data_IF_283247389043
#
_entry.id   IF_283247389043
#
_cell.length_a   1.000
_cell.length_b   1.000
_cell.length_c   1.000
_cell.angle_alpha   90.00
_cell.angle_beta   90.00
_cell.angle_gamma   90.00
#
_symmetry.space_group_name_H-M   'P 1'
#
loop_
_entity.id
_entity.type
_entity.pdbx_description
1 polymer ?
#
# COMPACT_ATOMS: atom_id res chain seq x y z
N UNK A 1 93.78 1.06 121.29
CA UNK A 1 95.31 0.31 121.06
C UNK A 1 96.39 1.08 120.96
N UNK A 2 96.59 1.74 121.91
CA UNK A 2 97.01 0.77 123.34
C UNK A 2 98.59 -0.32 122.98
N UNK A 3 99.37 0.08 123.48
CA UNK A 3 99.33 -0.07 124.69
C UNK A 3 100.88 0.79 125.39
N UNK A 4 100.91 1.97 126.47
CA UNK A 4 102.28 2.07 126.74
C UNK A 4 102.71 0.95 128.10
N UNK A 5 104.06 0.70 127.72
CA UNK A 5 104.54 0.14 129.29
C UNK A 5 105.09 1.25 129.67
N UNK A 6 105.94 1.39 131.32
CA UNK A 6 106.13 2.01 131.76
C UNK A 6 107.43 1.61 132.88
N UNK A 7 107.95 2.34 133.35
CA UNK A 7 108.70 2.23 134.90
C UNK A 7 109.76 0.72 134.99
N UNK A 8 110.84 0.58 135.20
CA UNK A 8 110.82 1.60 136.45
C UNK A 8 112.78 1.45 136.53
N UNK A 9 113.00 2.84 136.89
CA UNK A 9 114.15 3.35 137.35
C UNK A 9 115.08 2.66 138.75
N UNK A 10 116.19 2.03 138.52
CA UNK A 10 116.65 0.97 139.61
C UNK A 10 117.84 1.98 140.04
N UNK A 11 117.87 2.56 141.30
CA UNK A 11 118.44 3.07 142.51
C UNK A 11 119.88 2.55 142.70
N UNK A 12 121.18 3.32 142.20
CA UNK A 12 122.63 2.87 142.80
C UNK A 12 122.64 2.54 143.85
N UNK A 13 123.36 1.50 144.20
CA UNK A 13 123.71 1.36 145.79
C UNK A 13 125.41 2.26 145.83
N UNK A 14 125.06 2.78 147.31
CA UNK A 14 127.02 3.57 147.00
C UNK A 14 127.99 2.73 147.25
N UNK A 15 128.86 2.90 146.94
CA UNK A 15 130.39 2.58 147.09
C UNK A 15 130.70 2.85 147.34
N UNK A 16 131.75 3.23 148.64
CA UNK A 16 132.44 4.26 149.13
C UNK A 16 133.84 4.56 147.82
N UNK A 17 134.02 5.95 147.72
CA UNK A 17 135.34 6.31 146.89
C UNK A 17 135.85 7.95 148.12
N UNK A 18 136.93 7.53 148.60
CA UNK A 18 137.60 8.51 149.48
C UNK A 18 138.22 9.96 148.28
N UNK A 19 137.91 11.37 148.73
CA UNK A 19 138.01 12.41 148.22
C UNK A 19 139.79 12.43 147.76
N UNK A 20 139.82 12.79 146.59
CA UNK A 20 140.70 13.86 146.32
C UNK A 20 140.28 14.44 144.94
N UNK A 21 140.00 16.03 145.63
CA UNK A 21 139.68 16.62 144.14
C UNK A 21 140.82 17.62 143.18
N UNK A 22 140.92 16.80 142.67
CA UNK A 22 142.33 17.06 141.60
C UNK A 22 141.88 18.18 140.84
N UNK A 23 142.65 18.85 140.94
CA UNK A 23 142.59 20.35 139.96
C UNK A 23 143.72 21.09 139.22
N UNK A 24 143.74 20.48 137.51
CA UNK A 24 144.73 20.57 137.25
C UNK A 24 146.16 19.90 137.95
N UNK A 25 146.10 18.83 138.45
CA UNK A 25 147.05 17.79 139.01
C UNK A 25 147.99 18.78 140.00
N UNK A 26 147.75 19.47 140.66
CA UNK A 26 147.67 20.12 141.94
C UNK A 26 147.00 19.82 143.11
N UNK A 27 147.33 19.63 144.34
CA UNK A 27 146.51 19.84 145.34
C UNK A 27 146.18 21.28 145.73
N UNK A 28 145.15 21.56 145.98
CA UNK A 28 144.28 22.74 146.54
C UNK A 28 145.02 23.61 147.80
N UNK A 29 145.85 22.72 148.17
CA UNK A 29 145.92 23.28 149.91
C UNK A 29 147.48 24.27 149.38
N UNK A 30 148.35 24.30 148.71
CA UNK A 30 149.66 25.27 148.53
C UNK A 30 149.81 25.55 147.31
N UNK A 31 148.75 26.36 146.71
CA UNK A 31 148.61 26.85 145.69
C UNK A 31 148.37 28.59 145.94
N UNK A 32 149.86 29.02 145.52
CA UNK A 32 149.29 30.81 146.02
C UNK A 32 148.13 31.71 145.64
N UNK A 33 147.79 32.37 146.46
CA UNK A 33 146.30 32.67 146.04
C UNK A 33 146.35 33.71 144.40
N UNK A 34 146.94 34.10 144.40
CA UNK A 34 146.85 34.73 142.67
C UNK A 34 147.14 33.50 142.00
N UNK A 35 147.62 32.46 141.89
CA UNK A 35 147.50 31.21 140.63
C UNK A 35 145.77 30.68 140.96
N UNK A 36 145.59 30.87 142.16
CA UNK A 36 144.16 30.30 142.41
C UNK A 36 143.20 31.12 141.74
N UNK A 37 143.20 32.35 141.88
CA UNK A 37 142.60 33.68 141.24
C UNK A 37 142.83 33.67 139.99
N UNK A 38 143.89 33.41 139.06
CA UNK A 38 143.84 33.05 137.82
C UNK A 38 143.42 32.10 137.26
N UNK A 39 143.42 30.91 138.10
CA UNK A 39 142.73 29.56 137.82
C UNK A 39 140.93 29.48 137.77
N UNK A 40 140.48 30.63 138.71
CA UNK A 40 139.00 30.93 139.23
C UNK A 40 138.74 31.82 137.85
N UNK A 41 139.50 32.63 137.43
CA UNK A 41 139.29 33.70 136.45
C UNK A 41 139.03 32.75 135.18
N UNK A 42 139.80 31.93 134.82
CA UNK A 42 139.73 31.03 133.63
C UNK A 42 138.64 30.01 133.79
N UNK A 43 138.42 29.78 134.84
CA UNK A 43 137.16 28.86 134.59
C UNK A 43 135.90 29.94 134.40
N UNK A 44 136.00 30.93 134.96
CA UNK A 44 134.85 31.79 134.92
C UNK A 44 134.33 32.49 133.48
N UNK A 45 135.85 32.39 132.51
CA UNK A 45 135.58 32.74 131.26
C UNK A 45 134.90 31.58 130.63
N UNK A 46 135.68 30.61 130.96
CA UNK A 46 135.06 29.37 129.98
C UNK A 46 133.45 28.40 130.22
N UNK A 47 133.45 28.94 131.92
CA UNK A 47 131.99 29.08 131.86
C UNK A 47 130.85 29.96 131.63
N UNK A 48 131.42 31.31 131.12
CA UNK A 48 130.57 32.24 130.79
C UNK A 48 130.76 32.17 129.14
N UNK A 49 131.80 31.57 127.97
CA UNK A 49 131.95 31.30 126.77
C UNK A 49 131.17 29.80 126.59
N UNK A 50 130.75 28.96 127.47
CA UNK A 50 129.99 27.61 127.63
C UNK A 50 128.58 28.50 127.48
N UNK A 51 128.22 29.46 128.04
CA UNK A 51 127.03 29.87 127.96
C UNK A 51 126.84 30.78 127.52
N UNK A 52 127.73 31.64 126.23
CA UNK A 52 127.58 31.80 125.39
C UNK A 52 127.51 31.10 123.75
N UNK A 53 127.82 30.19 123.78
CA UNK A 53 127.68 28.88 123.15
C UNK A 53 126.73 27.79 123.38
N UNK A 54 126.02 27.81 124.23
CA UNK A 54 124.80 27.45 124.85
C UNK A 54 123.68 27.98 124.35
N UNK A 55 123.66 29.45 124.39
CA UNK A 55 122.97 30.53 123.91
C UNK A 55 122.56 30.64 122.44
N UNK A 56 123.80 30.39 121.95
CA UNK A 56 124.27 30.60 120.45
C UNK A 56 123.60 29.09 120.03
N UNK A 57 123.66 27.98 120.50
CA UNK A 57 123.00 26.54 120.01
C UNK A 57 121.51 26.34 120.55
N UNK A 58 121.29 27.26 121.28
CA UNK A 58 119.79 27.73 121.56
C UNK A 58 118.98 28.40 120.39
N UNK A 59 120.05 29.13 120.21
CA UNK A 59 119.21 30.33 119.51
C UNK A 59 118.70 29.70 117.89
N UNK A 60 120.14 29.00 117.60
CA UNK A 60 120.33 28.46 116.17
C UNK A 60 119.11 27.22 116.23
N UNK A 61 119.09 26.42 117.15
CA UNK A 61 117.64 25.68 117.34
C UNK A 61 117.11 25.79 117.39
N UNK A 62 116.41 26.93 117.76
CA UNK A 62 114.86 27.68 118.30
C UNK A 62 114.46 28.56 116.74
N UNK A 63 115.90 28.82 115.80
CA UNK A 63 115.58 29.39 114.67
C UNK A 63 115.22 28.26 113.50
N UNK A 64 116.05 27.21 113.59
CA UNK A 64 115.56 25.62 112.96
C UNK A 64 114.55 25.09 113.37
N UNK A 65 113.69 25.75 114.12
CA UNK A 65 112.46 24.59 114.53
C UNK A 65 111.32 25.99 113.94
N UNK A 66 111.76 26.95 114.49
CA UNK A 66 111.12 28.22 113.31
C UNK A 66 110.50 27.69 111.72
N UNK A 67 111.79 27.59 111.38
CA UNK A 67 112.26 27.55 110.00
C UNK A 67 111.33 26.17 109.47
N UNK A 68 111.33 25.10 110.04
CA UNK A 68 110.97 23.63 110.20
C UNK A 68 109.56 23.65 110.39
N UNK A 69 108.97 24.64 111.28
CA UNK A 69 107.28 24.88 111.61
C UNK A 69 106.79 25.64 110.70
N UNK A 70 107.24 26.84 109.98
CA UNK A 70 106.93 27.56 108.76
C UNK A 70 107.09 26.89 107.68
N UNK A 71 107.94 26.30 107.23
CA UNK A 71 107.77 24.97 105.98
C UNK A 71 106.73 24.12 106.55
N UNK A 72 106.40 23.73 107.42
CA UNK A 72 105.62 22.22 107.84
C UNK A 72 104.24 23.51 107.12
N UNK A 73 103.97 24.19 107.87
CA UNK A 73 102.39 24.93 107.80
C UNK A 73 102.21 25.22 106.30
N UNK A 74 103.69 25.98 105.56
CA UNK A 74 103.48 26.38 104.22
C UNK A 74 103.51 25.04 103.58
N UNK A 75 103.39 23.95 104.03
CA UNK A 75 103.35 22.65 103.28
C UNK A 75 101.76 22.05 103.16
N UNK A 76 101.85 22.02 104.41
CA UNK A 76 100.12 22.12 104.36
C UNK A 76 99.04 22.60 104.38
N UNK A 77 99.65 24.26 103.95
CA UNK A 77 98.83 25.17 103.48
C UNK A 77 98.60 24.83 101.73
N UNK A 78 99.39 24.05 101.17
CA UNK A 78 99.72 24.19 100.16
C UNK A 78 98.84 22.73 99.28
N UNK A 79 98.86 21.04 100.25
CA UNK A 79 98.83 20.39 99.88
C UNK A 79 96.96 20.57 100.48
N UNK A 80 96.30 21.75 101.41
CA UNK A 80 95.09 21.99 100.98
C UNK A 80 94.97 22.52 100.21
N UNK A 81 95.41 23.15 99.36
CA UNK A 81 95.03 24.30 98.08
C UNK A 81 95.35 23.16 96.95
N UNK A 82 95.40 22.51 96.81
CA UNK A 82 95.80 21.60 95.69
C UNK A 82 94.34 20.74 96.21
N UNK A 83 94.51 20.03 96.77
CA UNK A 83 92.54 19.61 97.41
C UNK A 83 91.63 19.99 96.85
N UNK A 84 91.68 21.40 96.94
CA UNK A 84 90.36 22.50 97.23
C UNK A 84 90.76 23.01 95.39
N UNK A 85 92.06 22.89 94.73
CA UNK A 85 91.74 22.53 93.33
C UNK A 85 91.55 21.40 92.24
N UNK A 86 91.70 20.64 93.19
CA UNK A 86 91.34 18.83 92.21
C UNK A 86 90.12 18.94 92.61
N UNK A 87 89.46 19.43 93.66
CA UNK A 87 87.78 19.28 94.37
C UNK A 87 87.36 20.70 93.44
N UNK A 88 87.65 21.19 92.59
CA UNK A 88 87.61 22.66 91.97
C UNK A 88 87.30 22.14 90.44
N UNK A 89 88.11 21.68 90.15
CA UNK A 89 88.42 20.62 89.02
C UNK A 89 87.38 19.73 88.34
N UNK A 90 87.06 18.61 89.28
CA UNK A 90 86.56 17.75 89.71
C UNK A 90 84.68 18.46 89.61
N UNK A 91 84.11 19.39 90.70
CA UNK A 91 83.33 20.26 90.25
C UNK A 91 82.85 20.24 89.26
N UNK A 92 84.01 21.35 88.15
CA UNK A 92 83.82 21.72 86.95
C UNK A 92 83.79 20.39 85.81
N UNK A 93 84.05 19.42 85.95
CA UNK A 93 84.19 18.55 85.35
C UNK A 93 82.79 17.90 85.00
N UNK A 94 81.97 17.69 86.65
CA UNK A 94 80.79 17.04 86.88
C UNK A 94 79.97 18.28 86.36
N UNK A 95 79.83 19.51 86.29
CA UNK A 95 79.15 20.35 85.55
C UNK A 95 79.02 20.55 84.30
N UNK A 96 79.89 20.55 83.83
CA UNK A 96 79.94 20.57 82.25
C UNK A 96 79.32 19.10 81.45
N UNK A 97 79.70 18.03 82.21
CA UNK A 97 79.37 16.21 81.81
C UNK A 97 77.26 16.86 81.77
N UNK A 98 77.03 17.68 83.12
CA UNK A 98 75.72 17.87 83.19
C UNK A 98 74.79 19.10 82.21
N UNK A 99 75.58 19.96 81.78
CA UNK A 99 75.37 20.80 80.04
C UNK A 99 75.45 19.85 79.37
N UNK A 100 76.28 18.76 78.99
CA UNK A 100 76.54 17.90 77.59
C UNK A 100 74.65 17.23 77.72
N UNK A 101 74.46 16.98 79.04
CA UNK A 101 73.11 15.84 79.36
C UNK A 101 72.07 16.55 79.19
N UNK A 102 72.03 17.98 79.14
CA UNK A 102 71.40 19.23 79.12
C UNK A 102 70.56 19.13 77.34
N UNK A 103 72.23 19.91 76.67
CA UNK A 103 72.29 20.08 75.85
C UNK A 103 71.54 18.53 74.52
N UNK A 104 72.10 17.86 75.13
CA UNK A 104 71.57 16.04 74.15
C UNK A 104 70.14 15.82 74.53
N UNK A 105 69.73 16.42 75.80
CA UNK A 105 67.70 16.49 75.65
C UNK A 105 67.27 17.59 75.01
N UNK A 106 67.58 18.73 75.05
CA UNK A 106 67.72 19.69 73.94
C UNK A 106 67.37 19.11 72.57
N UNK A 107 68.78 18.62 72.30
CA UNK A 107 68.78 18.62 70.86
C UNK A 107 67.56 17.18 70.59
N UNK A 108 67.43 16.12 71.21
CA UNK A 108 66.19 15.12 70.98
C UNK A 108 64.86 15.78 71.44
N UNK A 109 64.62 16.67 71.68
CA UNK A 109 63.46 17.67 71.74
C UNK A 109 62.84 18.25 70.64
N UNK A 110 63.75 18.91 70.06
CA UNK A 110 63.80 19.79 69.08
C UNK A 110 63.96 18.79 67.58
N UNK A 111 64.74 17.46 67.59
CA UNK A 111 64.21 16.25 66.19
C UNK A 111 62.99 16.16 66.85
N UNK A 112 62.64 15.63 67.91
CA UNK A 112 60.99 15.19 67.97
C UNK A 112 60.56 16.23 67.19
N UNK A 113 60.33 17.32 68.06
CA UNK A 113 59.28 18.48 67.73
C UNK A 113 59.43 18.84 65.83
N UNK A 114 60.34 18.61 65.37
CA UNK A 114 60.50 18.71 64.39
C UNK A 114 59.67 17.70 63.32
N UNK A 115 60.12 16.64 63.44
CA UNK A 115 59.32 15.22 63.34
C UNK A 115 57.85 15.29 63.23
N UNK A 116 57.45 15.86 64.42
CA UNK A 116 55.84 15.55 64.28
C UNK A 116 55.56 16.54 63.81
N UNK A 117 55.78 17.62 63.67
CA UNK A 117 55.69 19.22 62.49
C UNK A 117 55.59 18.39 61.17
N UNK A 118 56.28 17.28 60.87
CA UNK A 118 56.56 16.63 59.67
C UNK A 118 55.56 15.74 59.32
N UNK A 119 55.73 15.06 60.26
CA UNK A 119 54.21 13.82 60.21
C UNK A 119 53.23 14.38 60.41
N UNK A 120 52.73 16.05 60.88
CA UNK A 120 51.64 16.51 61.32
C UNK A 120 51.48 17.25 59.28
N UNK A 121 52.03 17.99 58.66
CA UNK A 121 52.40 18.62 57.79
C UNK A 121 51.77 17.64 56.79
N UNK A 122 52.52 16.40 57.13
CA UNK A 122 52.28 14.80 55.72
C UNK A 122 50.25 14.81 55.33
N UNK A 123 50.22 14.10 57.06
CA UNK A 123 48.55 13.92 57.43
C UNK A 123 48.03 15.04 57.17
N UNK A 124 47.84 16.22 57.05
CA UNK A 124 47.02 17.63 56.59
C UNK A 124 47.24 17.12 55.11
N UNK A 125 48.06 17.30 54.03
CA UNK A 125 48.51 17.28 52.64
C UNK A 125 47.55 15.94 52.14
N UNK A 126 47.87 14.93 53.04
CA UNK A 126 47.16 13.69 52.88
C UNK A 126 45.35 13.63 52.70
N UNK A 127 44.97 14.13 53.81
CA UNK A 127 43.85 14.45 53.81
C UNK A 127 43.32 15.28 53.10
N UNK A 128 43.24 16.92 52.79
CA UNK A 128 43.27 17.58 51.70
C UNK A 128 43.60 16.28 50.13
N UNK A 129 44.47 15.81 50.22
CA UNK A 129 44.42 15.14 48.73
C UNK A 129 43.09 14.12 48.55
N UNK A 130 42.84 13.45 49.83
CA UNK A 130 41.85 12.66 49.73
C UNK A 130 40.41 13.07 49.75
N UNK A 131 39.93 14.57 50.37
CA UNK A 131 38.82 15.64 49.89
C UNK A 131 38.91 15.95 48.60
N UNK A 132 40.09 16.47 48.23
CA UNK A 132 39.60 16.57 46.91
C UNK A 132 39.88 15.50 45.65
N UNK A 133 40.14 14.37 46.25
CA UNK A 133 39.94 13.22 45.33
C UNK A 133 38.07 12.69 45.49
N UNK A 134 37.72 12.75 46.55
CA UNK A 134 36.90 12.28 47.12
C UNK A 134 35.78 13.93 46.16
N UNK A 135 35.86 14.81 46.01
CA UNK A 135 35.27 16.02 45.26
C UNK A 135 34.97 15.69 43.75
N UNK A 136 36.24 15.21 42.92
CA UNK A 136 36.30 15.42 42.31
C UNK A 136 35.66 13.67 41.38
N UNK A 137 35.90 13.04 42.21
CA UNK A 137 34.67 11.26 41.97
C UNK A 137 33.10 12.04 42.35
N UNK A 138 33.22 12.73 43.01
CA UNK A 138 31.18 13.33 43.00
C UNK A 138 31.24 14.27 41.86
N UNK A 139 32.09 15.00 41.22
CA UNK A 139 31.91 15.78 40.04
C UNK A 139 31.83 14.86 38.24
N UNK A 140 32.68 13.39 39.02
CA UNK A 140 32.61 12.35 37.38
C UNK A 140 31.08 11.99 37.51
N UNK A 141 31.29 11.95 38.43
CA UNK A 141 30.07 10.74 38.64
C UNK A 141 28.64 11.62 38.09
N UNK A 142 28.29 13.01 38.87
CA UNK A 142 27.28 13.61 38.02
C UNK A 142 27.81 14.23 36.51
N UNK A 143 28.98 14.21 36.10
CA UNK A 143 28.78 14.79 34.76
C UNK A 143 28.36 13.13 33.99
N UNK A 144 29.08 11.67 34.08
CA UNK A 144 28.35 10.50 34.08
C UNK A 144 26.97 10.16 33.62
N UNK A 145 26.32 10.89 35.04
CA UNK A 145 24.81 11.24 35.39
C UNK A 145 24.43 11.99 34.71
N UNK A 146 24.83 13.03 34.18
CA UNK A 146 24.23 14.07 33.03
C UNK A 146 24.55 13.15 31.77
N UNK A 147 25.62 12.80 31.48
CA UNK A 147 25.57 12.46 29.72
C UNK A 147 24.78 10.91 29.73
N UNK A 148 24.56 10.36 30.38
CA UNK A 148 23.56 8.85 31.09
C UNK A 148 22.39 9.79 29.85
N UNK A 149 21.72 10.81 31.33
CA UNK A 149 20.32 11.54 30.95
C UNK A 149 20.10 11.82 29.48
N UNK A 150 21.20 13.00 29.08
CA UNK A 150 21.45 13.47 27.64
C UNK A 150 21.45 12.32 26.51
N UNK A 151 21.99 11.08 26.59
CA UNK A 151 21.67 9.99 26.00
C UNK A 151 20.17 9.21 25.83
N UNK A 152 19.35 8.85 26.84
CA UNK A 152 18.27 8.32 27.13
C UNK A 152 17.50 9.52 26.29
N UNK A 153 17.36 10.85 26.79
CA UNK A 153 17.16 11.88 26.22
C UNK A 153 16.91 11.87 24.12
N UNK A 154 17.96 11.38 24.00
CA UNK A 154 18.34 11.59 22.02
C UNK A 154 18.26 10.43 21.68
N UNK A 155 18.13 8.98 22.69
CA UNK A 155 17.26 8.02 22.06
C UNK A 155 16.13 8.16 22.14
N UNK A 156 15.17 8.69 23.07
CA UNK A 156 13.97 8.85 23.06
C UNK A 156 13.54 9.83 21.90
N UNK A 157 14.28 11.12 21.88
CA UNK A 157 13.81 11.95 20.32
C UNK A 157 14.17 11.31 19.28
N UNK A 158 14.99 10.01 19.09
CA UNK A 158 14.96 9.52 18.05
C UNK A 158 13.84 8.78 17.64
N UNK A 159 13.44 8.03 18.54
CA UNK A 159 11.90 7.08 18.37
C UNK A 159 10.70 7.76 18.29
N UNK A 160 10.91 8.69 19.05
CA UNK A 160 9.93 9.85 19.05
C UNK A 160 9.63 10.29 17.12
N UNK A 161 10.47 10.76 16.55
CA UNK A 161 10.81 11.27 15.50
C UNK A 161 10.59 10.00 14.48
N UNK A 162 11.63 8.51 14.88
CA UNK A 162 10.74 7.80 14.15
C UNK A 162 9.37 6.92 13.89
N UNK A 163 8.57 7.14 15.45
CA UNK A 163 7.44 7.02 15.47
C UNK A 163 6.86 8.26 14.71
N UNK A 164 6.85 9.45 14.42
CA UNK A 164 6.43 10.39 14.03
C UNK A 164 6.50 10.35 12.26
N UNK A 165 7.43 9.58 11.82
CA UNK A 165 7.71 9.50 10.33
C UNK A 165 6.33 8.37 9.88
N UNK A 166 6.09 7.17 10.62
CA UNK A 166 5.74 6.10 10.65
C UNK A 166 3.90 6.94 10.61
N UNK A 167 3.87 7.60 11.26
CA UNK A 167 2.05 7.97 11.63
C UNK A 167 2.13 9.12 10.12
N UNK A 168 3.27 9.91 9.80
CA UNK A 168 2.97 10.97 8.88
C UNK A 168 2.78 9.69 7.53
N UNK A 169 3.31 8.53 7.19
CA UNK A 169 3.65 7.91 6.52
C UNK A 169 2.17 6.89 6.22
N UNK A 170 1.61 6.19 7.87
CA UNK A 170 0.37 6.11 7.54
C UNK A 170 -0.98 6.87 7.28
N UNK A 171 -1.24 8.31 7.74
CA UNK A 171 -1.77 9.09 7.20
C UNK A 171 -2.09 9.15 5.88
N UNK A 172 -0.96 9.14 5.20
CA UNK A 172 -0.75 9.53 4.00
C UNK A 172 -0.62 8.29 2.64
N UNK A 173 -1.14 6.97 3.42
CA UNK A 173 -1.71 6.01 3.20
C UNK A 173 -2.92 5.87 3.44
N UNK A 174 -3.97 6.26 4.64
CA UNK A 174 -5.05 6.62 4.69
C UNK A 174 -5.94 7.97 3.02
N UNK A 175 -5.44 8.47 3.31
CA UNK A 175 -5.81 9.54 2.30
C UNK A 175 -5.58 9.25 1.12
N UNK A 176 -4.50 8.56 0.89
CA UNK A 176 -4.20 8.23 -1.00
C UNK A 176 -5.64 6.88 -1.25
N UNK A 177 -5.92 6.21 -0.51
CA UNK A 177 -6.76 4.85 -0.19
C UNK A 177 -8.17 5.54 -0.44
N UNK A 178 -8.27 6.45 0.73
CA UNK A 178 -9.92 7.11 0.79
C UNK A 178 -9.85 8.13 -0.49
N UNK A 179 -9.22 8.51 -0.98
CA UNK A 179 -8.93 9.41 -2.38
C UNK A 179 -9.48 8.32 -3.49
N UNK A 180 -8.46 7.47 -4.08
CA UNK A 180 -8.39 6.31 -4.43
C UNK A 180 -10.10 5.46 -4.75
N UNK A 181 -10.83 5.46 -3.13
CA UNK A 181 -12.13 4.72 -3.00
C UNK A 181 -13.18 5.56 -3.46
N UNK A 182 -12.50 7.35 -3.63
CA UNK A 182 -13.76 8.31 -4.24
C UNK A 182 -13.54 8.45 -5.59
N UNK A 183 -12.48 8.41 -6.38
CA UNK A 183 -11.92 8.60 -7.78
C UNK A 183 -12.92 6.88 -7.93
N UNK A 184 -13.10 5.58 -8.01
CA UNK A 184 -13.39 4.40 -7.74
C UNK A 184 -15.14 4.49 -7.98
N UNK A 185 -15.58 4.98 -6.80
CA UNK A 185 -16.74 5.35 -6.77
C UNK A 185 -17.42 6.19 -8.21
N UNK A 186 -16.58 7.37 -8.37
CA UNK A 186 -17.04 8.05 -9.62
C UNK A 186 -16.65 7.84 -10.93
N UNK A 187 -15.84 6.85 -11.27
CA UNK A 187 -15.57 5.89 -12.37
C UNK A 187 -17.02 4.93 -12.40
N UNK A 188 -17.41 4.24 -11.64
CA UNK A 188 -18.53 3.39 -11.65
C UNK A 188 -20.14 4.03 -11.65
N UNK A 189 -20.20 4.93 -11.38
CA UNK A 189 -21.10 5.92 -11.36
C UNK A 189 -21.12 6.47 -13.08
N UNK A 190 -20.03 7.17 -13.33
CA UNK A 190 -19.97 7.42 -14.78
C UNK A 190 -20.09 5.97 -15.65
N UNK A 191 -19.76 4.87 -15.60
CA UNK A 191 -19.71 3.48 -16.10
C UNK A 191 -21.00 3.48 -15.82
N UNK A 192 -21.68 3.26 -14.80
CA UNK A 192 -23.46 3.30 -15.05
C UNK A 192 -24.07 4.35 -15.84
N UNK A 193 -23.68 5.42 -15.77
CA UNK A 193 -24.23 6.06 -17.01
C UNK A 193 -24.26 6.14 -18.33
N UNK A 194 -22.86 5.70 -18.80
CA UNK A 194 -22.77 5.24 -19.91
C UNK A 194 -23.06 3.66 -20.33
N UNK A 195 -23.31 2.87 -19.90
CA UNK A 195 -24.24 1.86 -20.49
C UNK A 195 -25.68 1.98 -20.32
N UNK A 196 -26.47 2.91 -19.07
CA UNK A 196 -27.52 3.17 -19.51
C UNK A 196 -27.89 4.07 -20.79
N UNK A 197 -27.39 4.95 -21.34
CA UNK A 197 -27.25 5.28 -22.53
C UNK A 197 -27.44 4.61 -23.37
N UNK A 198 -26.14 4.05 -23.74
CA UNK A 198 -26.20 2.73 -24.50
C UNK A 198 -27.64 2.12 -24.79
N UNK A 199 -28.21 1.76 -23.62
CA UNK A 199 -28.88 0.79 -23.14
C UNK A 199 -30.33 1.61 -24.16
N UNK A 200 -30.50 2.64 -23.49
CA UNK A 200 -31.51 3.60 -23.73
C UNK A 200 -31.32 4.27 -25.68
N UNK A 201 -30.60 4.06 -26.03
CA UNK A 201 -30.06 3.65 -27.30
C UNK A 201 -30.67 2.70 -28.44
N UNK A 202 -29.98 1.97 -27.73
CA UNK A 202 -30.29 0.38 -28.02
C UNK A 202 -32.31 0.30 -28.18
N UNK A 203 -32.77 0.27 -26.64
CA UNK A 203 -33.85 0.47 -26.79
C UNK A 203 -34.74 1.69 -27.52
N UNK A 204 -34.40 2.50 -28.23
CA UNK A 204 -35.19 3.02 -29.06
C UNK A 204 -34.96 3.08 -30.62
N UNK A 205 -33.58 1.89 -31.07
CA UNK A 205 -33.30 1.78 -32.23
C UNK A 205 -34.53 0.23 -32.52
N UNK A 206 -34.75 -0.73 -31.36
CA UNK A 206 -35.42 -1.50 -31.35
C UNK A 206 -37.11 -1.41 -31.67
N UNK A 207 -37.33 0.01 -30.77
CA UNK A 207 -39.06 0.71 -31.10
C UNK A 207 -38.79 1.05 -32.09
N UNK A 208 -38.23 1.39 -32.94
CA UNK A 208 -38.05 2.15 -34.57
C UNK A 208 -38.09 1.46 -35.64
N UNK A 209 -37.13 0.13 -35.40
CA UNK A 209 -37.26 -0.84 -35.94
C UNK A 209 -38.75 -1.96 -35.85
N UNK A 210 -39.29 -1.84 -34.91
CA UNK A 210 -40.61 -2.72 -34.49
C UNK A 210 -41.54 -1.74 -35.15
N UNK A 211 -41.79 -0.46 -34.93
CA UNK A 211 -42.79 0.65 -35.86
C UNK A 211 -42.43 0.21 -36.86
N UNK A 212 -41.46 0.32 -37.63
CA UNK A 212 -40.86 0.07 -38.98
C UNK A 212 -40.95 -1.88 -39.57
N UNK A 213 -41.34 -2.52 -39.29
CA UNK A 213 -41.85 -3.74 -39.30
C UNK A 213 -43.81 -3.57 -39.13
N UNK A 214 -44.02 -3.10 -38.46
CA UNK A 214 -45.64 -2.82 -37.87
C UNK A 214 -46.21 -2.28 -39.29
N UNK A 215 -45.68 -1.10 -39.88
CA UNK A 215 -45.93 0.00 -40.61
C UNK A 215 -45.72 -1.14 -42.13
N UNK A 216 -44.89 -2.06 -42.26
CA UNK A 216 -44.68 -2.89 -43.38
C UNK A 216 -45.60 -3.85 -43.25
N UNK A 217 -46.03 -4.65 -42.12
CA UNK A 217 -47.19 -5.23 -41.81
C UNK A 217 -48.68 -4.95 -42.07
N UNK A 218 -49.04 -3.75 -42.02
CA UNK A 218 -50.16 -2.65 -42.14
C UNK A 218 -50.39 -2.27 -43.42
N UNK A 219 -49.38 -1.69 -44.44
CA UNK A 219 -49.23 -2.12 -45.76
C UNK A 219 -49.54 -3.07 -46.65
N UNK A 220 -49.00 -4.66 -46.03
CA UNK A 220 -49.67 -5.55 -46.40
C UNK A 220 -51.07 -6.25 -46.30
N UNK A 221 -51.40 -5.78 -45.07
CA UNK A 221 -52.72 -6.02 -44.80
C UNK A 221 -53.45 -5.34 -45.75
N UNK A 222 -53.62 -4.46 -45.63
CA UNK A 222 -54.00 -2.75 -46.75
C UNK A 222 -54.20 -3.31 -47.81
N UNK A 223 -52.95 -4.00 -48.20
CA UNK A 223 -53.02 -4.73 -49.59
C UNK A 223 -53.94 -6.12 -49.93
N UNK A 224 -53.57 -7.05 -49.18
CA UNK A 224 -54.57 -8.37 -49.00
C UNK A 224 -56.29 -7.80 -49.11
N UNK A 225 -56.31 -6.36 -47.94
CA UNK A 225 -57.68 -6.68 -48.12
C UNK A 225 -58.32 -5.68 -49.07
N UNK A 226 -57.45 -4.94 -50.16
CA UNK A 226 -57.58 -4.43 -51.10
C UNK A 226 -57.58 -5.58 -52.41
N UNK A 227 -57.09 -6.51 -52.56
CA UNK A 227 -57.27 -7.91 -53.01
C UNK A 227 -58.60 -8.62 -53.21
N UNK A 228 -58.77 -8.75 -52.14
CA UNK A 228 -59.83 -9.34 -51.49
C UNK A 228 -60.98 -8.49 -52.06
N UNK A 229 -61.44 -7.27 -51.92
CA UNK A 229 -62.87 -6.39 -52.46
C UNK A 229 -62.12 -6.47 -53.71
N UNK A 230 -61.00 -6.19 -54.47
CA UNK A 230 -60.95 -6.64 -55.95
C UNK A 230 -61.61 -7.75 -56.60
N UNK A 231 -61.36 -8.74 -55.59
CA UNK A 231 -61.74 -10.27 -56.13
C UNK A 231 -63.10 -10.42 -55.86
N UNK A 232 -63.73 -10.32 -54.74
CA UNK A 232 -64.92 -9.53 -54.92
C UNK A 232 -65.90 -9.07 -55.85
N UNK A 233 -65.63 -7.34 -56.02
CA UNK A 233 -66.35 -7.69 -57.22
C UNK A 233 -66.17 -7.35 -58.64
N UNK A 234 -64.64 -7.72 -58.74
CA UNK A 234 -64.71 -9.27 -60.16
C UNK A 234 -65.66 -10.11 -59.98
N UNK A 235 -65.84 -10.83 -59.07
CA UNK A 235 -66.52 -11.82 -58.58
C UNK A 235 -67.88 -11.80 -58.78
N UNK A 236 -68.27 -10.77 -58.27
CA UNK A 236 -70.03 -10.36 -58.24
C UNK A 236 -69.76 -9.43 -59.91
N UNK A 237 -69.14 -9.23 -60.62
CA UNK A 237 -69.39 -8.68 -61.87
C UNK A 237 -69.53 -9.89 -62.91
N UNK A 238 -68.98 -11.29 -62.60
CA UNK A 238 -68.99 -12.23 -63.26
C UNK A 238 -70.48 -12.88 -63.34
N UNK A 239 -70.77 -12.94 -61.67
CA UNK A 239 -72.16 -13.69 -61.40
C UNK A 239 -72.99 -12.88 -61.86
N UNK A 240 -73.04 -11.08 -62.16
CA UNK A 240 -74.22 -10.45 -62.94
C UNK A 240 -73.78 -10.52 -64.39
N UNK A 241 -72.62 -10.97 -64.89
CA UNK A 241 -72.88 -10.99 -66.60
C UNK A 241 -73.71 -12.83 -66.44
N UNK A 242 -73.27 -13.46 -65.83
CA UNK A 242 -73.68 -15.02 -65.92
C UNK A 242 -75.30 -14.70 -65.53
N UNK A 243 -75.64 -14.05 -64.42
CA UNK A 243 -77.19 -13.30 -64.43
C UNK A 243 -77.76 -12.93 -65.39
N UNK A 244 -76.95 -12.17 -66.26
CA UNK A 244 -77.93 -11.41 -67.33
C UNK A 244 -77.76 -12.20 -68.74
N UNK A 245 -76.91 -13.47 -68.69
CA UNK A 245 -76.87 -14.51 -70.13
C UNK A 245 -78.13 -15.37 -69.49
N UNK A 246 -78.64 -15.39 -68.34
CA UNK A 246 -79.41 -16.59 -67.21
C UNK A 246 -80.76 -15.54 -68.28
N UNK A 247 -80.72 -14.10 -67.89
CA UNK A 247 -81.96 -13.35 -67.78
C UNK A 247 -82.74 -13.09 -69.27
N UNK A 248 -81.44 -13.48 -70.81
CA UNK A 248 -81.26 -13.05 -71.48
C UNK A 248 -81.96 -14.54 -72.45
N UNK A 249 -81.27 -15.87 -72.06
CA UNK A 249 -82.01 -17.32 -72.24
C UNK A 249 -83.33 -17.48 -71.85
N UNK A 250 -83.53 -16.83 -70.72
CA UNK A 250 -85.01 -16.75 -70.09
C UNK A 250 -86.21 -16.39 -70.71
N UNK A 251 -85.32 -14.87 -71.20
CA UNK A 251 -86.13 -13.95 -72.67
C UNK A 251 -86.16 -14.75 -73.83
N UNK A 252 -85.12 -15.47 -74.25
CA UNK A 252 -85.29 -16.07 -75.84
C UNK A 252 -86.44 -17.18 -75.66
N UNK A 253 -86.50 -17.87 -74.40
CA UNK A 253 -87.29 -18.94 -74.04
C UNK A 253 -88.59 -18.66 -73.91
N UNK A 254 -88.79 -17.32 -73.52
CA UNK A 254 -90.21 -16.50 -73.28
C UNK A 254 -90.38 -16.45 -74.79
N UNK A 255 -89.80 -15.60 -75.52
CA UNK A 255 -89.79 -15.36 -76.94
C UNK A 255 -90.55 -16.59 -77.75
N UNK A 256 -89.57 -17.38 -77.89
CA UNK A 256 -90.00 -18.61 -78.53
C UNK A 256 -91.38 -19.42 -77.76
N UNK A 257 -91.59 -19.40 -76.47
CA UNK A 257 -92.86 -20.09 -76.15
C UNK A 257 -94.28 -19.18 -76.42
N UNK A 258 -93.46 -17.82 -76.20
CA UNK A 258 -95.41 -16.67 -76.93
C UNK A 258 -95.13 -16.96 -78.46
N UNK A 259 -93.88 -17.01 -79.10
CA UNK A 259 -94.07 -17.89 -80.98
C UNK A 259 -95.18 -18.94 -80.75
N UNK A 260 -94.40 -20.43 -80.62
CA UNK A 260 -94.82 -21.31 -80.15
C UNK A 260 -96.76 -20.93 -80.03
N UNK A 261 -97.29 -20.29 -78.75
CA UNK A 261 -98.75 -19.98 -78.87
C UNK A 261 -99.13 -19.38 -79.73
N UNK A 262 -98.84 -18.11 -80.46
CA UNK A 262 -98.97 -17.37 -81.58
C UNK A 262 -98.62 -18.51 -83.00
N UNK A 263 -98.04 -19.45 -82.88
CA UNK A 263 -98.34 -20.59 -84.59
C UNK A 263 -99.44 -21.34 -83.89
N UNK A 264 -99.39 -22.04 -82.53
CA UNK A 264 -100.73 -22.35 -82.21
C UNK A 264 -101.90 -21.66 -82.36
N UNK A 265 -102.18 -20.29 -82.31
CA UNK A 265 -103.45 -19.59 -82.77
C UNK A 265 -103.71 -19.17 -83.96
N UNK A 266 -102.75 -19.76 -84.62
CA UNK A 266 -102.54 -19.27 -86.03
C UNK A 266 -102.74 -20.82 -86.66
N UNK A 267 -102.93 -22.31 -86.05
CA UNK A 267 -103.06 -23.40 -86.41
C UNK A 267 -104.26 -23.04 -85.93
N UNK A 268 -105.08 -22.90 -84.81
CA UNK A 268 -106.35 -23.19 -84.76
C UNK A 268 -107.21 -22.20 -85.41
N UNK A 269 -106.62 -21.01 -86.12
CA UNK A 269 -107.54 -20.02 -87.25
C UNK A 269 -107.29 -20.93 -88.62
N UNK A 270 -106.14 -21.50 -89.08
CA UNK A 270 -105.97 -22.55 -90.16
C UNK A 270 -107.19 -23.54 -90.14
N UNK A 271 -107.18 -24.25 -88.68
CA UNK A 271 -108.37 -25.43 -88.93
C UNK A 271 -109.86 -24.70 -88.84
N UNK A 272 -110.20 -23.61 -88.49
CA UNK A 272 -110.91 -22.72 -88.45
C UNK A 272 -111.34 -22.56 -90.16
N UNK A 273 -110.36 -21.94 -90.56
CA UNK A 273 -110.55 -21.58 -92.10
C UNK A 273 -111.00 -22.82 -92.61
N UNK A 274 -110.30 -24.06 -92.34
CA UNK A 274 -110.67 -25.28 -93.61
C UNK A 274 -111.35 -25.46 -93.55
N UNK A 275 -112.24 -25.64 -92.08
CA UNK A 275 -113.58 -25.88 -91.24
C UNK A 275 -114.82 -24.99 -92.22
N UNK A 276 -114.59 -23.68 -92.74
CA UNK A 276 -115.06 -22.98 -93.25
C UNK A 276 -115.65 -22.79 -94.91
N UNK A 277 -114.08 -23.63 -95.28
CA UNK A 277 -113.58 -23.74 -96.75
C UNK A 277 -114.66 -25.09 -97.06
N UNK A 278 -114.46 -26.25 -96.25
CA UNK A 278 -114.73 -26.96 -96.61
C UNK A 278 -116.65 -27.52 -96.60
N UNK A 279 -117.19 -26.63 -95.42
CA UNK A 279 -118.47 -26.17 -95.59
C UNK A 279 -118.70 -25.51 -96.63
N UNK A 280 -118.23 -24.70 -97.67
CA UNK A 280 -118.19 -23.85 -98.47
C UNK A 280 -118.15 -24.81 -100.25
N UNK A 281 -117.25 -25.96 -99.75
CA UNK A 281 -116.95 -27.19 -100.93
C UNK A 281 -118.10 -27.79 -100.86
N UNK A 282 -118.86 -28.35 -99.85
CA UNK A 282 -120.28 -28.98 -100.08
C UNK A 282 -121.18 -28.31 -101.22
N UNK A 283 -121.35 -26.89 -100.63
CA UNK A 283 -122.37 -26.24 -101.00
C UNK A 283 -122.53 -25.77 -102.65
N UNK A 284 -121.11 -25.72 -102.95
CA UNK A 284 -120.69 -25.73 -104.64
C UNK A 284 -120.96 -26.65 -105.29
N UNK A 285 -120.60 -28.19 -104.57
CA UNK A 285 -120.58 -29.38 -104.57
C UNK A 285 -122.50 -29.60 -105.31
N UNK A 286 -123.33 -28.82 -104.25
CA UNK A 286 -124.67 -29.45 -104.31
C UNK A 286 -124.64 -28.39 -106.40
N UNK A 287 -124.77 -27.17 -105.89
CA UNK A 287 -124.87 -25.81 -107.00
C UNK A 287 -124.33 -26.35 -108.15
N UNK A 288 -123.02 -27.12 -108.73
CA UNK A 288 -122.37 -27.56 -109.51
C UNK A 288 -123.46 -28.60 -110.09
N UNK A 289 -123.72 -29.61 -109.40
CA UNK A 289 -124.87 -30.77 -109.99
C UNK A 289 -126.20 -30.10 -110.55
N UNK A 290 -127.27 -29.41 -110.00
CA UNK A 290 -128.48 -28.55 -110.68
C UNK A 290 -127.89 -27.46 -112.04
N UNK A 291 -126.60 -27.11 -112.01
CA UNK A 291 -126.39 -26.33 -113.52
C UNK A 291 -126.48 -27.72 -114.48
N UNK A 292 -125.57 -28.60 -114.29
CA UNK A 292 -125.68 -29.62 -115.56
C UNK A 292 -126.82 -29.84 -115.44
N UNK A 293 -127.98 -29.65 -115.33
CA UNK A 293 -129.55 -30.44 -115.55
C UNK A 293 -130.23 -29.18 -116.46
N UNK A 294 -129.87 -28.01 -116.37
CA UNK A 294 -130.24 -27.06 -117.59
C UNK A 294 -129.57 -26.98 -118.33
N UNK A 295 -128.24 -27.00 -118.53
CA UNK A 295 -127.87 -26.94 -119.99
C UNK A 295 -127.93 -27.46 -121.16
N UNK A 296 -128.90 -29.39 -120.75
CA UNK A 296 -129.55 -30.25 -121.91
C UNK A 296 -130.86 -29.92 -122.20
N UNK A 297 -130.98 -28.56 -121.80
CA UNK A 297 -132.63 -28.23 -122.47
C UNK A 297 -132.60 -27.31 -123.27
N UNK A 298 -131.57 -26.78 -123.65
CA UNK A 298 -131.73 -26.11 -124.77
C UNK A 298 -130.97 -25.91 -126.26
N UNK A 299 -131.09 -27.22 -126.48
CA UNK A 299 -130.89 -27.69 -128.21
C UNK A 299 -132.43 -27.75 -128.28
N UNK A 300 -132.74 -27.03 -130.32
CA UNK A 300 -133.75 -27.40 -131.10
C UNK A 300 -134.80 -25.72 -130.93
N UNK A 301 -134.16 -24.68 -132.24
CA UNK A 301 -134.75 -24.77 -132.94
C UNK A 301 -134.13 -23.19 -133.79
N UNK A 302 -134.91 -23.57 -135.15
CA UNK A 302 -134.34 -22.40 -136.10
C UNK A 302 -132.56 -22.64 -136.51
N UNK A 303 -132.54 -22.95 -138.35
CA UNK A 303 -131.31 -23.48 -139.04
C UNK A 303 -131.33 -22.12 -139.90
N UNK A 304 -129.99 -21.62 -140.53
CA UNK A 304 -129.67 -21.72 -142.25
C UNK A 304 -128.36 -21.90 -142.39
N UNK A 305 -127.89 -23.55 -142.89
CA UNK A 305 -127.07 -23.71 -143.40
C UNK A 305 -126.83 -22.54 -144.99
N UNK A 306 -126.24 -22.59 -145.44
CA UNK A 306 -124.73 -23.63 -145.73
C UNK A 306 -123.54 -22.83 -146.91
N UNK A 307 -122.63 -23.02 -146.42
CA UNK A 307 -120.91 -22.48 -147.49
C UNK A 307 -120.23 -22.86 -146.49
N UNK A 308 -118.81 -23.65 -146.94
CA UNK A 308 -119.03 -24.19 -148.80
C UNK A 308 -117.08 -24.88 -147.99
N UNK A 309 -116.71 -26.40 -148.55
CA UNK A 309 -116.24 -26.76 -149.08
C UNK A 309 -114.65 -26.45 -148.40
N UNK A 310 -113.52 -27.14 -148.05
CA UNK A 310 -113.64 -28.53 -148.22
C UNK A 310 -111.96 -29.40 -147.27
N UNK A 311 -112.30 -30.88 -146.75
CA UNK A 311 -111.19 -31.60 -146.94
C UNK A 311 -109.82 -31.18 -147.12
N UNK A 312 -109.13 -32.01 -145.87
CA UNK A 312 -107.81 -33.08 -146.83
C UNK A 312 -106.29 -32.18 -146.39
N UNK A 313 -105.92 -32.03 -145.43
CA UNK A 313 -104.49 -32.28 -145.17
C UNK A 313 -104.44 -33.02 -143.87
N UNK A 314 -103.81 -34.23 -143.66
CA UNK A 314 -103.16 -34.30 -143.18
C UNK A 314 -101.96 -33.76 -142.62
N UNK A 315 -101.89 -34.26 -140.99
CA UNK A 315 -101.44 -35.28 -140.50
C UNK A 315 -99.90 -35.77 -140.81
N UNK A 316 -99.19 -35.40 -139.78
CA UNK A 316 -97.05 -36.21 -139.79
C UNK A 316 -96.48 -35.88 -141.19
N UNK A 317 -95.41 -35.05 -140.74
CA UNK A 317 -94.63 -35.86 -141.15
C UNK A 317 -92.98 -35.01 -140.69
N UNK A 318 -91.65 -35.46 -140.66
CA UNK A 318 -90.06 -35.74 -140.14
C UNK A 318 -90.21 -35.00 -138.79
N UNK A 319 -90.02 -35.91 -137.82
CA UNK A 319 -89.19 -35.34 -136.67
C UNK A 319 -87.39 -35.25 -137.61
N UNK A 320 -86.85 -34.45 -137.01
CA UNK A 320 -85.51 -34.07 -137.66
C UNK A 320 -84.80 -33.86 -135.88
N UNK A 321 -83.92 -33.80 -135.92
CA UNK A 321 -82.97 -34.88 -135.95
C UNK A 321 -82.98 -35.69 -134.25
N UNK A 322 -82.50 -36.81 -134.24
CA UNK A 322 -81.94 -37.81 -133.02
C UNK A 322 -80.30 -37.20 -132.80
N UNK A 323 -79.71 -36.09 -131.99
CA UNK A 323 -78.75 -36.23 -131.38
C UNK A 323 -78.35 -35.34 -130.31
N UNK A 324 -78.01 -35.86 -129.10
CA UNK A 324 -76.95 -34.89 -127.44
C UNK A 324 -77.79 -33.70 -127.97
N UNK A 325 -78.37 -32.99 -126.40
CA UNK A 325 -77.56 -34.00 -124.70
C UNK A 325 -78.56 -33.07 -123.94
N UNK A 326 -78.76 -33.33 -122.67
CA UNK A 326 -78.99 -33.31 -121.74
C UNK A 326 -78.94 -31.32 -121.07
N UNK A 327 -79.64 -31.29 -120.27
CA UNK A 327 -80.74 -31.18 -119.12
C UNK A 327 -81.69 -30.22 -118.41
N UNK A 328 -82.51 -30.33 -117.93
CA UNK A 328 -82.52 -29.80 -116.79
C UNK A 328 -83.76 -28.09 -116.99
N UNK A 329 -84.66 -28.87 -116.44
CA UNK A 329 -86.36 -27.31 -115.57
C UNK A 329 -85.47 -25.44 -115.67
N UNK A 330 -86.59 -25.19 -116.59
CA UNK A 330 -87.28 -23.83 -116.01
C UNK A 330 -86.46 -22.98 -115.31
N UNK A 331 -85.25 -22.00 -116.34
CA UNK A 331 -85.31 -20.70 -115.96
C UNK A 331 -86.59 -19.09 -115.97
N UNK A 332 -86.57 -18.69 -115.45
CA UNK A 332 -85.83 -18.04 -114.90
C UNK A 332 -86.75 -16.49 -114.22
N UNK A 333 -87.10 -16.29 -112.58
CA UNK A 333 -85.92 -15.83 -111.75
C UNK A 333 -86.14 -13.90 -112.04
N UNK A 334 -85.63 -13.45 -111.06
CA UNK A 334 -85.19 -13.67 -109.86
C UNK A 334 -85.83 -13.20 -108.41
N UNK A 335 -85.32 -13.99 -107.25
CA UNK A 335 -84.72 -14.65 -106.15
C UNK A 335 -84.38 -14.19 -105.09
N UNK A 336 -84.89 -14.49 -103.50
CA UNK A 336 -84.98 -15.99 -103.26
C UNK A 336 -85.76 -15.67 -102.04
N UNK A 337 -86.04 -16.97 -101.02
CA UNK A 337 -86.34 -16.61 -100.03
C UNK A 337 -86.31 -18.22 -99.01
N UNK A 338 -86.21 -18.59 -97.98
CA UNK A 338 -86.35 -19.61 -97.56
C UNK A 338 -85.37 -21.35 -97.43
N UNK A 339 -85.20 -21.99 -96.66
CA UNK A 339 -85.15 -21.66 -95.21
C UNK A 339 -83.79 -22.96 -94.59
N UNK A 340 -84.37 -23.32 -93.37
CA UNK A 340 -83.12 -24.24 -92.55
C UNK A 340 -83.02 -25.52 -92.94
N UNK A 341 -82.44 -26.92 -92.65
CA UNK A 341 -82.27 -27.20 -91.47
C UNK A 341 -80.69 -27.87 -91.05
N UNK A 342 -79.87 -28.46 -90.23
CA UNK A 342 -79.17 -28.96 -89.43
C UNK A 342 -78.24 -30.03 -90.23
N UNK A 343 -77.82 -30.67 -89.41
CA UNK A 343 -77.11 -32.03 -88.83
C UNK A 343 -75.56 -32.85 -89.57
N UNK A 344 -74.80 -32.85 -88.82
CA UNK A 344 -73.78 -33.83 -88.32
C UNK A 344 -72.58 -34.25 -89.43
N UNK A 345 -71.22 -33.60 -89.03
CA UNK A 345 -70.44 -34.27 -88.68
C UNK A 345 -69.27 -35.57 -89.76
N UNK A 346 -67.76 -35.20 -88.86
CA UNK A 346 -67.02 -36.46 -89.67
C UNK A 346 -66.11 -36.61 -90.48
N UNK A 347 -64.84 -36.68 -90.60
CA UNK A 347 -63.55 -37.17 -91.15
C UNK A 347 -63.00 -35.96 -91.73
N UNK A 348 -61.84 -34.82 -91.08
CA UNK A 348 -60.76 -35.38 -90.37
C UNK A 348 -59.59 -36.52 -91.33
N UNK A 349 -58.13 -35.58 -91.49
CA UNK A 349 -57.02 -36.19 -91.77
C UNK A 349 -56.34 -34.96 -91.38
N UNK A 350 -55.50 -34.93 -90.00
CA UNK A 350 -53.68 -35.53 -89.97
C UNK A 350 -52.99 -34.05 -90.10
N UNK A 351 -52.62 -33.59 -88.87
CA UNK A 351 -51.09 -33.77 -88.64
C UNK A 351 -50.25 -33.21 -89.57
N UNK A 352 -49.39 -32.02 -88.90
CA UNK A 352 -48.04 -32.08 -87.90
C UNK A 352 -48.12 -30.81 -87.16
N UNK A 353 -47.67 -31.00 -85.81
CA UNK A 353 -46.66 -30.30 -85.36
C UNK A 353 -47.13 -28.89 -84.54
N UNK A 354 -47.23 -28.83 -82.72
CA UNK A 354 -47.14 -28.08 -82.06
C UNK A 354 -46.38 -28.26 -80.43
N UNK A 355 -45.57 -27.45 -79.74
CA UNK A 355 -45.01 -26.32 -79.90
C UNK A 355 -43.75 -26.42 -79.45
N UNK A 356 -42.68 -25.14 -79.27
CA UNK A 356 -41.95 -25.41 -77.80
C UNK A 356 -41.91 -23.71 -77.41
N UNK A 357 -42.03 -23.94 -75.94
CA UNK A 357 -41.47 -22.96 -74.11
C UNK A 357 -39.91 -22.54 -74.25
N UNK A 358 -39.62 -21.66 -73.43
CA UNK A 358 -38.60 -20.99 -73.23
C UNK A 358 -37.57 -20.94 -73.93
N UNK A 359 -36.85 -20.06 -73.55
CA UNK A 359 -36.30 -19.41 -71.91
C UNK A 359 -35.67 -17.97 -72.69
N UNK A 360 -35.29 -16.64 -71.66
CA UNK A 360 -35.35 -16.93 -70.11
C UNK A 360 -34.93 -15.71 -69.56
N UNK A 361 -34.92 -15.46 -68.28
CA UNK A 361 -33.60 -14.18 -67.74
C UNK A 361 -34.29 -12.77 -67.36
N UNK A 362 -34.73 -12.58 -66.23
CA UNK A 362 -34.69 -11.02 -66.04
C UNK A 362 -33.78 -10.80 -65.62
N UNK A 363 -33.29 -9.47 -65.41
CA UNK A 363 -31.93 -8.52 -64.89
C UNK A 363 -31.83 -7.47 -65.98
N UNK A 364 -32.36 -5.93 -64.98
CA UNK A 364 -32.20 -4.71 -64.81
C UNK A 364 -31.42 -4.28 -64.41
N UNK A 365 -30.28 -3.49 -65.27
CA UNK A 365 -28.85 -3.39 -64.42
C UNK A 365 -28.45 -2.38 -63.74
N UNK A 366 -29.49 -1.92 -63.09
CA UNK A 366 -28.38 -0.47 -62.90
C UNK A 366 -27.25 -0.27 -61.73
N UNK A 367 -26.55 0.78 -62.15
CA UNK A 367 -25.65 0.50 -61.61
C UNK A 367 -25.56 2.16 -60.65
N UNK A 368 -24.59 1.59 -59.93
CA UNK A 368 -23.86 3.33 -58.94
C UNK A 368 -24.63 4.01 -57.80
N UNK A 369 -24.41 5.12 -56.82
CA UNK A 369 -23.55 4.84 -56.65
C UNK A 369 -22.96 5.03 -54.83
N UNK A 370 -22.09 5.67 -54.01
CA UNK A 370 -21.81 5.95 -52.87
C UNK A 370 -22.61 6.35 -51.89
N UNK A 371 -22.57 6.23 -50.67
CA UNK A 371 -21.37 7.14 -49.82
C UNK A 371 -21.92 7.06 -48.37
N UNK A 372 -21.03 6.76 -47.89
CA UNK A 372 -21.24 7.05 -45.83
C UNK A 372 -21.78 5.53 -45.50
#
# INVERSE_FOLDING_TARGET
>A
MDSKKKQPAKKMGKKQFKNYTLLNGVPITDMPKEQLENHFLQLQQVVEHEREERNYYQLERDKIQLFWEVTKQQMEEKDALLQLKDSEVDEAALNHLAEIKLFKQKMKHIMFECQQYIDERMKEKTSEKLILEEEHLVEVNHLEDEANKLKDQFFQLQIDNGNAIINQRLKHAEDLCSLHQQYQKETDILKSKEVAEIGAIRHRLERDREKAIQEIQKKKDMHIEHLIQMHEEMFQQMKNYYNDIIKNDILLIKSLKDKIKDLLRKECHYIETIKNLEAKNDVLSSAFNDFLQIKSRHLKKVDSKDVFYFQKKQEEKSQKILHDNLSGKSLTKPQNWKILENDLLYFQQTVDGVPNISSHFVNDHWKRRNSW
#
